data_IF_019581782917
#
_entry.id   IF_019581782917
#
_cell.length_a   1.000
_cell.length_b   1.000
_cell.length_c   1.000
_cell.angle_alpha   90.00
_cell.angle_beta   90.00
_cell.angle_gamma   90.00
#
_symmetry.space_group_name_H-M   'P 1'
#
loop_
_entity.id
_entity.type
_entity.pdbx_description
1 polymer ?
#
# COMPACT_ATOMS: atom_id res chain seq x y z
N UNK A 1 23.41 4.45 -1.26
CA UNK A 1 22.55 4.67 -2.74
C UNK A 1 23.86 5.45 -3.65
N UNK A 2 24.32 4.53 -4.54
CA UNK A 2 25.19 5.83 -5.57
C UNK A 2 23.87 6.43 -6.30
N UNK A 3 23.42 7.91 -6.05
CA UNK A 3 22.78 9.00 -6.20
C UNK A 3 22.79 9.03 -8.48
N UNK A 4 23.73 8.54 -8.49
CA UNK A 4 24.24 8.38 -10.12
C UNK A 4 24.19 10.26 -10.39
N UNK A 5 24.47 11.14 -9.53
CA UNK A 5 24.36 12.56 -9.71
C UNK A 5 23.14 13.06 -9.13
N UNK A 6 22.09 12.15 -9.15
CA UNK A 6 21.02 12.74 -8.72
C UNK A 6 20.82 13.64 -7.94
N UNK A 7 20.29 15.18 -7.89
CA UNK A 7 20.34 16.02 -6.25
C UNK A 7 18.85 16.13 -5.87
N UNK A 8 19.29 15.40 -4.85
CA UNK A 8 18.02 15.15 -3.55
C UNK A 8 16.85 16.28 -3.11
N UNK A 9 15.22 16.57 -3.43
CA UNK A 9 14.49 17.05 -3.38
C UNK A 9 14.31 18.18 -4.08
N UNK A 10 14.29 17.86 -5.10
CA UNK A 10 14.12 18.39 -6.37
C UNK A 10 12.94 17.63 -7.65
N UNK A 11 11.88 18.38 -7.95
CA UNK A 11 10.97 17.27 -8.84
C UNK A 11 11.78 18.16 -9.99
N UNK A 12 12.13 19.00 -10.39
CA UNK A 12 12.95 19.53 -11.68
C UNK A 12 14.39 18.64 -11.95
N UNK A 13 14.88 18.49 -10.65
CA UNK A 13 16.12 17.96 -10.77
C UNK A 13 16.38 16.45 -11.09
N UNK A 14 15.21 15.66 -10.42
CA UNK A 14 15.14 14.27 -10.16
C UNK A 14 14.05 13.52 -11.16
N UNK A 15 13.36 14.74 -11.57
CA UNK A 15 12.45 14.03 -13.26
C UNK A 15 11.62 13.46 -12.69
N UNK A 16 10.81 13.64 -11.66
CA UNK A 16 9.19 13.14 -11.35
C UNK A 16 8.58 12.96 -12.44
N UNK A 17 7.66 11.37 -12.78
CA UNK A 17 6.61 11.57 -13.74
C UNK A 17 5.68 12.31 -13.40
N UNK A 18 4.64 12.33 -13.90
CA UNK A 18 3.25 13.67 -13.78
C UNK A 18 1.90 12.61 -14.18
N UNK A 19 0.82 13.10 -14.41
CA UNK A 19 -0.10 12.76 -14.48
C UNK A 19 -0.40 13.17 -16.13
N UNK A 20 -0.25 13.85 -16.36
CA UNK A 20 0.22 14.33 -17.84
C UNK A 20 0.98 13.99 -18.85
N UNK A 21 2.16 13.42 -17.85
CA UNK A 21 3.39 12.80 -18.53
C UNK A 21 2.79 11.38 -18.98
N UNK A 22 1.86 10.85 -18.44
CA UNK A 22 1.42 9.68 -18.95
C UNK A 22 0.41 9.79 -20.32
N UNK A 23 1.13 9.74 -21.07
CA UNK A 23 0.12 10.50 -22.74
C UNK A 23 -0.53 9.39 -23.30
N UNK A 24 -1.71 9.82 -24.08
CA UNK A 24 -2.02 8.73 -24.74
C UNK A 24 -1.44 7.62 -25.94
N UNK A 25 -0.27 8.21 -26.14
CA UNK A 25 0.79 7.39 -26.77
C UNK A 25 1.54 6.31 -25.79
N UNK A 26 1.90 6.82 -24.86
CA UNK A 26 2.73 5.73 -23.54
C UNK A 26 1.55 4.44 -22.99
N UNK A 27 0.17 5.09 -23.07
CA UNK A 27 -0.92 4.13 -22.73
C UNK A 27 -1.45 2.91 -24.23
N UNK A 28 -1.41 3.95 -25.11
CA UNK A 28 -1.98 2.89 -26.36
C UNK A 28 -0.35 1.86 -26.35
N UNK A 29 0.33 2.06 -26.25
CA UNK A 29 1.87 1.13 -26.02
C UNK A 29 1.26 0.19 -25.15
N UNK A 30 1.27 0.42 -23.74
CA UNK A 30 0.97 -0.26 -22.81
C UNK A 30 -0.28 -1.12 -23.05
N UNK A 31 -1.13 -1.16 -23.94
CA UNK A 31 -2.62 -1.89 -24.01
C UNK A 31 -1.77 -2.37 -25.11
N UNK A 32 -1.19 -2.66 -26.56
CA UNK A 32 -0.77 -3.23 -27.47
C UNK A 32 0.35 -4.69 -26.73
N UNK A 33 0.77 -3.76 -25.89
CA UNK A 33 1.89 -5.16 -25.21
C UNK A 33 1.00 -6.28 -24.53
N UNK A 34 -0.17 -5.89 -24.48
CA UNK A 34 -1.84 -7.27 -24.25
C UNK A 34 -1.85 -6.72 -22.65
N UNK A 35 -1.27 -5.60 -21.93
CA UNK A 35 -1.44 -5.29 -21.11
C UNK A 35 -3.55 -4.89 -20.79
N UNK A 36 -4.06 -5.41 -19.68
CA UNK A 36 -5.22 -5.32 -19.37
C UNK A 36 -5.42 -4.04 -18.07
N UNK A 37 -4.72 -3.91 -17.56
CA UNK A 37 -4.63 -2.93 -16.07
C UNK A 37 -3.57 -2.37 -16.16
N UNK A 38 -3.88 -0.61 -15.50
CA UNK A 38 -2.79 -0.07 -14.94
C UNK A 38 -2.83 0.35 -13.28
N UNK A 39 -1.90 -0.73 -12.61
CA UNK A 39 -1.63 0.43 -11.67
C UNK A 39 -0.60 1.42 -11.39
N UNK A 40 -1.55 2.22 -10.80
CA UNK A 40 -0.84 3.49 -10.50
C UNK A 40 -0.80 3.85 -9.33
N UNK A 41 0.61 3.35 -8.45
CA UNK A 41 1.64 3.11 -7.12
C UNK A 41 1.37 4.75 -6.58
N UNK A 42 1.16 4.75 -5.35
CA UNK A 42 1.54 6.20 -4.39
C UNK A 42 0.98 7.30 -4.76
N UNK A 43 -0.29 7.18 -5.36
CA UNK A 43 -1.01 8.52 -6.08
C UNK A 43 -1.91 9.38 -5.11
N UNK A 44 -2.11 8.75 -4.08
CA UNK A 44 -2.75 9.27 -2.72
C UNK A 44 -1.90 10.57 -2.11
N UNK A 45 -2.71 11.31 -1.73
CA UNK A 45 -1.49 12.43 -1.14
C UNK A 45 -0.92 12.13 0.42
N UNK A 46 0.11 12.21 0.54
CA UNK A 46 0.41 11.74 1.25
C UNK A 46 1.60 12.76 2.53
N UNK A 47 2.21 12.25 3.62
CA UNK A 47 3.13 13.33 4.37
C UNK A 47 4.25 13.59 3.70
N UNK A 48 4.33 14.86 3.25
CA UNK A 48 5.79 15.30 2.33
C UNK A 48 5.98 16.60 3.21
N UNK A 49 7.49 16.64 3.29
CA UNK A 49 8.66 18.38 3.68
C UNK A 49 8.05 19.48 2.46
N UNK A 50 7.47 18.83 0.97
CA UNK A 50 7.15 19.90 0.44
C UNK A 50 6.12 20.68 0.46
N UNK A 51 5.86 21.70 0.08
CA UNK A 51 4.70 22.89 0.43
C UNK A 51 4.18 23.35 -1.25
N UNK A 52 2.71 23.26 -1.49
CA UNK A 52 2.48 23.81 -2.32
C UNK A 52 0.94 24.88 -2.00
N UNK A 53 0.90 26.16 -3.01
CA UNK A 53 -0.17 27.08 -2.74
C UNK A 53 -1.96 26.23 -2.24
N UNK A 54 -1.96 26.77 -0.74
CA UNK A 54 -2.77 26.37 -0.15
C UNK A 54 -2.75 25.06 0.67
N UNK A 55 -1.59 23.82 0.14
CA UNK A 55 -1.21 22.80 1.29
C UNK A 55 0.25 23.21 1.96
N UNK A 56 0.22 23.07 2.82
CA UNK A 56 1.60 23.25 3.69
C UNK A 56 2.36 21.98 3.95
N UNK A 57 3.81 21.89 4.34
CA UNK A 57 4.35 20.72 4.20
C UNK A 57 4.44 20.33 5.35
N UNK A 58 4.66 19.09 5.82
CA UNK A 58 4.13 18.39 6.79
C UNK A 58 5.41 18.59 7.92
N UNK A 59 5.38 18.38 9.47
CA UNK A 59 6.78 18.31 10.22
C UNK A 59 7.56 17.15 9.76
N UNK A 60 8.72 17.59 10.10
CA UNK A 60 10.09 16.65 9.62
C UNK A 60 9.87 15.63 10.59
N UNK A 61 9.24 15.54 11.91
CA UNK A 61 9.55 14.36 12.83
C UNK A 61 8.62 13.22 12.53
N UNK A 62 7.61 13.79 11.57
CA UNK A 62 6.63 12.67 10.68
C UNK A 62 6.60 12.23 9.07
N UNK A 63 7.68 12.43 8.53
CA UNK A 63 8.26 12.15 7.51
C UNK A 63 9.51 11.63 7.47
N UNK A 64 9.56 10.51 6.60
CA UNK A 64 10.94 10.02 6.68
C UNK A 64 11.44 10.81 5.21
N UNK A 65 12.51 11.48 5.43
CA UNK A 65 13.47 11.90 4.07
C UNK A 65 12.66 13.24 3.72
N UNK A 66 12.50 13.74 2.83
CA UNK A 66 11.76 15.30 2.04
C UNK A 66 10.56 14.52 1.68
N UNK A 67 10.80 13.48 0.59
CA UNK A 67 9.40 13.01 0.07
C UNK A 67 7.97 12.40 0.83
N UNK A 68 8.79 11.90 1.85
CA UNK A 68 7.65 10.90 3.13
C UNK A 68 7.60 9.73 2.08
N UNK A 69 7.01 8.88 2.56
CA UNK A 69 6.13 7.74 2.15
C UNK A 69 5.06 7.99 1.10
N UNK A 70 4.72 7.80 0.40
CA UNK A 70 3.58 7.34 -0.14
C UNK A 70 2.37 6.31 0.32
N UNK A 71 2.94 5.80 1.29
CA UNK A 71 1.62 5.16 2.23
C UNK A 71 1.56 5.90 3.56
N UNK A 72 2.03 7.22 3.97
CA UNK A 72 1.65 8.11 4.84
C UNK A 72 -0.10 8.53 4.39
N UNK A 73 -0.78 8.29 4.41
CA UNK A 73 -1.70 8.87 3.87
C UNK A 73 -1.86 9.98 4.26
N UNK A 74 -2.37 11.14 4.23
CA UNK A 74 -3.04 12.45 4.58
C UNK A 74 -4.42 12.96 4.47
N UNK A 75 -4.75 12.77 3.31
CA UNK A 75 -6.32 12.66 2.87
C UNK A 75 -6.33 11.33 1.42
N UNK A 76 -7.27 10.66 1.74
CA UNK A 76 -7.89 9.60 0.85
C UNK A 76 -8.49 10.30 -0.15
N UNK A 77 -9.56 11.75 -0.27
CA UNK A 77 -9.91 11.80 -1.36
C UNK A 77 -9.04 12.83 -2.08
N UNK A 78 -7.95 12.70 -2.11
CA UNK A 78 -7.21 13.85 -3.20
C UNK A 78 -5.79 13.11 -3.17
N UNK A 79 -5.09 13.55 -4.34
CA UNK A 79 -4.14 13.00 -5.14
C UNK A 79 -2.80 13.90 -4.71
N UNK A 80 -1.87 13.07 -4.66
CA UNK A 80 -0.22 14.18 -4.17
C UNK A 80 -0.21 15.38 -5.55
N UNK A 81 -0.05 16.37 -5.07
CA UNK A 81 0.65 17.42 -5.73
C UNK A 81 1.73 17.05 -6.98
N UNK A 82 2.90 16.53 -6.27
CA UNK A 82 4.16 16.87 -6.98
C UNK A 82 3.83 15.49 -8.21
N UNK A 83 2.74 15.24 -8.17
CA UNK A 83 2.20 14.04 -9.67
C UNK A 83 1.48 14.97 -11.05
N UNK A 84 1.20 16.27 -10.42
CA UNK A 84 0.55 16.86 -11.12
C UNK A 84 1.39 18.00 -11.70
N UNK A 85 0.87 18.02 -12.78
CA UNK A 85 1.87 19.72 -13.60
C UNK A 85 1.57 20.96 -13.26
N UNK A 86 0.02 20.81 -12.78
CA UNK A 86 -0.20 22.11 -11.91
C UNK A 86 -1.07 21.78 -10.60
N UNK A 87 0.02 21.67 -9.55
CA UNK A 87 -0.76 21.14 -8.37
C UNK A 87 -1.70 21.80 -7.89
N UNK A 88 -2.46 22.57 -8.19
CA UNK A 88 -3.63 23.39 -7.84
C UNK A 88 -4.90 22.28 -9.01
N UNK A 89 -4.40 21.62 -9.80
CA UNK A 89 -5.12 21.08 -10.57
C UNK A 89 -4.95 19.53 -10.68
N UNK A 90 -4.23 19.34 -9.87
CA UNK A 90 -4.11 18.03 -8.96
C UNK A 90 -4.96 16.93 -9.48
N UNK A 91 -6.22 16.83 -9.12
CA UNK A 91 -7.31 16.56 -9.11
C UNK A 91 -8.15 15.81 -10.47
N UNK A 92 -8.17 17.22 -11.42
CA UNK A 92 -8.41 17.49 -12.81
C UNK A 92 -7.29 16.69 -13.66
N UNK A 93 -6.28 16.71 -13.16
CA UNK A 93 -4.96 15.92 -14.42
C UNK A 93 -5.31 14.16 -13.90
N UNK A 94 -5.77 14.06 -12.70
CA UNK A 94 -5.51 12.67 -12.29
C UNK A 94 -6.93 11.63 -12.94
N UNK A 95 -8.02 13.04 -13.05
CA UNK A 95 -9.43 11.92 -13.70
C UNK A 95 -9.09 12.60 -15.32
N UNK A 96 -8.19 13.15 -15.77
CA UNK A 96 -8.27 13.04 -17.04
C UNK A 96 -7.21 11.99 -17.39
N UNK A 97 -6.34 11.84 -16.67
CA UNK A 97 -5.56 10.45 -16.51
C UNK A 97 -6.47 9.48 -16.99
N UNK A 98 -7.04 9.22 -15.62
CA UNK A 98 -7.79 8.17 -15.53
C UNK A 98 -9.02 7.83 -16.77
N UNK A 99 -9.38 8.83 -17.33
CA UNK A 99 -10.17 8.83 -18.75
C UNK A 99 -9.00 8.28 -19.72
N UNK A 100 -8.12 8.89 -20.17
CA UNK A 100 -7.60 8.25 -21.12
C UNK A 100 -7.11 6.84 -21.15
N UNK A 101 -6.82 6.22 -19.58
CA UNK A 101 -6.60 4.76 -19.62
C UNK A 101 -7.52 4.09 -20.25
N UNK A 102 -8.66 4.19 -19.30
CA UNK A 102 -10.01 3.93 -20.07
C UNK A 102 -10.48 3.70 -21.23
N UNK A 103 -10.16 4.85 -21.93
CA UNK A 103 -10.19 5.14 -23.32
C UNK A 103 -9.40 4.28 -24.63
N UNK A 104 -8.12 3.60 -23.82
CA UNK A 104 -7.52 2.72 -24.30
C UNK A 104 -7.69 1.52 -24.03
N UNK A 105 -8.59 1.35 -23.59
CA UNK A 105 -8.94 -0.52 -22.69
C UNK A 105 -8.54 -0.86 -21.73
N UNK A 106 -7.53 0.42 -20.86
CA UNK A 106 -6.77 0.07 -19.91
C UNK A 106 -7.55 -0.10 -18.63
N UNK A 107 -8.06 -0.98 -18.07
CA UNK A 107 -8.29 -0.69 -16.54
C UNK A 107 -7.44 0.26 -15.22
N UNK A 108 -7.67 1.52 -14.58
CA UNK A 108 -6.48 1.86 -13.99
C UNK A 108 -7.36 1.21 -12.54
N UNK A 109 -5.85 1.31 -11.68
CA UNK A 109 -6.03 1.19 -10.50
C UNK A 109 -5.34 1.75 -9.16
N UNK A 110 -5.32 1.64 -8.31
CA UNK A 110 -4.58 2.73 -7.52
C UNK A 110 -4.42 1.25 -6.05
N UNK A 111 -3.53 1.85 -5.21
CA UNK A 111 -3.31 1.29 -3.64
C UNK A 111 -4.44 2.41 -3.54
N UNK A 112 -4.85 0.95 -2.14
CA UNK A 112 -5.82 1.14 -0.79
C UNK A 112 -4.95 0.77 0.38
N UNK A 113 -4.68 1.49 1.17
CA UNK A 113 -3.80 1.50 2.29
C UNK A 113 -4.84 1.30 3.53
N UNK A 114 -5.32 0.23 3.94
CA UNK A 114 -6.48 0.36 5.34
C UNK A 114 -5.90 0.44 6.58
N UNK A 115 -4.44 -0.22 6.53
CA UNK A 115 -4.31 -0.68 8.05
C UNK A 115 -3.42 0.48 8.62
N UNK A 116 -3.57 1.68 8.15
CA UNK A 116 -2.42 2.75 9.04
C UNK A 116 -3.03 4.30 7.59
N UNK A 117 -2.63 5.20 8.82
CA UNK A 117 -2.74 6.84 7.93
C UNK A 117 -1.44 7.59 8.16
N UNK A 118 -0.85 8.73 7.73
CA UNK A 118 -0.28 9.78 8.30
C UNK A 118 -0.34 10.28 9.80
N UNK A 119 0.16 10.33 10.61
CA UNK A 119 0.34 11.24 11.91
C UNK A 119 -0.89 12.46 11.77
N UNK A 120 -0.49 12.92 10.62
CA UNK A 120 -0.97 14.46 9.98
C UNK A 120 -2.28 14.32 9.41
N UNK A 121 -2.86 12.77 9.97
CA UNK A 121 -4.67 12.71 8.75
C UNK A 121 -5.34 13.63 8.76
N UNK A 122 -5.60 14.27 7.99
CA UNK A 122 -6.82 14.92 8.13
C UNK A 122 -7.24 15.20 6.79
N UNK A 123 -8.89 14.35 6.46
CA UNK A 123 -9.44 14.62 5.08
C UNK A 123 -10.14 16.11 5.06
N UNK A 124 -9.94 16.52 4.07
CA UNK A 124 -10.57 17.91 3.02
C UNK A 124 -11.42 17.57 2.49
N UNK A 125 -12.64 16.99 2.75
CA UNK A 125 -13.64 16.84 2.42
C UNK A 125 -14.93 16.87 2.81
N UNK A 126 -15.75 18.02 3.04
CA UNK A 126 -16.97 18.16 4.17
C UNK A 126 -17.91 17.14 4.04
N UNK A 127 -18.74 16.89 5.07
CA UNK A 127 -19.36 15.65 5.43
C UNK A 127 -18.83 14.44 5.61
N UNK A 128 -17.65 13.78 5.19
CA UNK A 128 -17.29 12.68 6.19
C UNK A 128 -16.31 12.99 7.09
N UNK A 129 -16.62 12.19 8.35
CA UNK A 129 -16.06 12.08 9.03
C UNK A 129 -14.68 11.64 9.43
N UNK A 130 -13.70 12.11 10.37
CA UNK A 130 -12.20 11.46 10.20
C UNK A 130 -11.95 10.65 11.39
N UNK A 131 -11.22 9.47 11.00
CA UNK A 131 -10.84 8.21 11.90
C UNK A 131 -10.74 9.22 13.55
N UNK A 132 -10.45 9.95 13.80
CA UNK A 132 -10.16 10.17 15.15
C UNK A 132 -10.88 11.11 15.76
N UNK A 133 -12.05 11.72 15.11
CA UNK A 133 -13.11 12.01 15.47
C UNK A 133 -13.93 11.54 16.63
N UNK A 134 -14.36 12.06 17.51
CA UNK A 134 -14.81 11.86 18.63
C UNK A 134 -14.40 10.31 20.12
N UNK A 135 -13.05 10.15 19.03
CA UNK A 135 -12.18 9.11 19.98
C UNK A 135 -11.65 9.93 21.10
N UNK A 136 -11.07 8.84 22.37
CA UNK A 136 -10.90 9.29 23.87
C UNK A 136 -9.41 8.68 23.88
N UNK A 137 -8.60 9.98 23.77
CA UNK A 137 -7.20 10.06 23.75
C UNK A 137 -6.00 8.81 24.76
N UNK A 138 -7.31 8.85 26.06
CA UNK A 138 -6.67 8.10 27.35
C UNK A 138 -6.98 6.79 27.38
N UNK A 139 -7.80 5.66 26.81
CA UNK A 139 -8.14 4.77 26.47
C UNK A 139 -7.50 4.08 25.40
N UNK A 140 -6.76 2.95 25.45
CA UNK A 140 -6.32 2.28 24.55
C UNK A 140 -7.01 2.00 23.34
N UNK A 141 -8.29 1.33 23.73
CA UNK A 141 -9.39 0.87 22.52
C UNK A 141 -10.65 0.74 22.87
N UNK A 142 -11.62 1.69 22.00
CA UNK A 142 -12.96 0.63 22.25
C UNK A 142 -13.32 0.63 20.63
N UNK A 143 -14.29 -0.50 20.44
CA UNK A 143 -14.87 -0.57 19.78
C UNK A 143 -15.55 0.67 18.52
N UNK A 144 -15.63 1.67 18.90
CA UNK A 144 -15.68 2.71 18.20
C UNK A 144 -14.85 3.63 17.75
N UNK A 145 -13.76 3.63 18.23
CA UNK A 145 -12.51 4.62 18.42
C UNK A 145 -12.35 4.60 16.88
N UNK A 146 -11.64 5.39 15.75
CA UNK A 146 -10.82 4.97 14.68
C UNK A 146 -9.44 4.95 15.34
N UNK A 147 -8.55 4.63 16.19
CA UNK A 147 -7.43 4.71 17.04
C UNK A 147 -7.15 3.94 17.79
N UNK A 148 -5.63 3.46 18.20
CA UNK A 148 -5.26 2.76 19.12
C UNK A 148 -4.54 3.99 20.01
N UNK A 149 -4.79 4.21 21.35
CA UNK A 149 -4.05 5.23 22.21
C UNK A 149 -3.17 4.78 22.95
N UNK A 150 -1.67 5.46 22.98
CA UNK A 150 -1.07 4.92 24.28
C UNK A 150 -1.17 5.17 25.69
N UNK A 151 -1.30 4.46 26.24
CA UNK A 151 -1.64 5.15 27.83
C UNK A 151 -0.80 4.87 28.86
N UNK A 152 -0.65 5.54 30.25
CA UNK A 152 0.41 5.10 31.37
C UNK A 152 0.84 3.62 31.11
N UNK A 153 0.30 2.74 31.09
CA UNK A 153 0.96 1.08 31.02
C UNK A 153 1.50 0.97 29.88
N UNK A 154 1.68 1.60 28.65
CA UNK A 154 2.34 1.22 27.31
C UNK A 154 3.98 1.67 27.62
N UNK A 155 4.73 1.02 27.47
CA UNK A 155 6.02 1.08 27.40
C UNK A 155 6.72 2.40 26.68
N UNK A 156 7.90 2.77 27.70
CA UNK A 156 8.31 4.14 27.63
C UNK A 156 8.40 5.12 28.30
N UNK A 157 8.19 6.29 28.65
CA UNK A 157 8.36 7.26 29.38
C UNK A 157 6.91 8.19 29.93
N UNK A 158 6.07 7.45 28.59
CA UNK A 158 5.03 8.55 28.83
C UNK A 158 4.69 9.87 27.86
N UNK A 159 3.87 10.73 27.47
CA UNK A 159 3.46 11.84 26.97
C UNK A 159 5.06 12.82 27.18
N UNK A 160 5.83 13.12 25.98
CA UNK A 160 5.19 13.11 25.14
C UNK A 160 5.93 12.06 24.32
N UNK A 161 5.00 11.53 22.57
CA UNK A 161 5.41 10.87 21.95
C UNK A 161 6.81 11.04 21.25
N UNK A 162 7.73 9.99 21.66
CA UNK A 162 8.78 10.32 21.14
C UNK A 162 9.88 10.15 19.95
N UNK A 163 9.45 10.51 18.74
CA UNK A 163 9.68 10.15 17.04
C UNK A 163 11.15 9.83 17.10
N UNK A 164 11.88 9.43 16.29
CA UNK A 164 13.13 9.30 15.79
C UNK A 164 13.95 11.04 15.25
N UNK A 165 12.75 11.44 14.95
CA UNK A 165 13.62 12.51 14.15
C UNK A 165 13.08 14.01 14.51
N UNK A 166 12.40 13.82 16.51
CA UNK A 166 11.81 14.70 17.18
C UNK A 166 10.64 14.93 17.19
N UNK A 167 10.29 15.67 17.73
CA UNK A 167 8.20 15.71 18.35
C UNK A 167 7.29 15.85 17.69
N UNK A 168 6.50 15.63 17.76
CA UNK A 168 5.32 16.04 17.13
C UNK A 168 3.91 16.73 17.75
N UNK A 169 3.66 17.96 17.28
CA UNK A 169 2.96 18.48 18.29
C UNK A 169 1.60 17.99 18.57
N UNK A 170 1.12 17.38 17.52
CA UNK A 170 0.03 16.76 17.14
C UNK A 170 -0.68 15.91 18.64
N UNK A 171 1.38 15.47 18.96
CA UNK A 171 0.68 14.41 20.02
C UNK A 171 1.32 14.89 21.40
N UNK A 172 1.84 15.55 21.44
CA UNK A 172 2.35 15.94 23.19
C UNK A 172 1.79 15.39 24.35
N UNK A 173 0.34 15.44 24.10
CA UNK A 173 -0.50 14.62 25.88
C UNK A 173 -0.61 13.68 25.36
N UNK A 174 -0.57 13.08 24.64
CA UNK A 174 -1.14 11.50 23.84
C UNK A 174 -0.09 10.69 22.74
N UNK A 175 -0.29 10.02 22.55
CA UNK A 175 0.55 9.43 21.40
C UNK A 175 -0.32 8.20 21.20
N UNK A 176 -0.57 7.91 19.71
CA UNK A 176 -1.15 6.73 19.09
C UNK A 176 -0.32 5.63 18.67
N UNK A 177 -0.68 4.37 18.32
CA UNK A 177 -0.29 3.24 18.23
C UNK A 177 0.76 3.34 16.39
N UNK A 178 1.90 2.99 16.38
CA UNK A 178 2.43 2.76 14.96
C UNK A 178 1.68 2.00 14.29
N UNK A 179 1.84 2.03 12.57
CA UNK A 179 0.86 1.22 11.47
C UNK A 179 1.89 -0.87 11.90
N UNK A 180 2.73 -0.53 12.28
CA UNK A 180 3.06 -1.92 12.21
C UNK A 180 2.64 -2.23 13.45
N UNK A 181 2.28 -2.13 14.48
CA UNK A 181 1.80 -2.18 15.96
C UNK A 181 2.60 -1.69 17.09
N UNK A 182 3.60 -0.88 16.76
CA UNK A 182 4.38 -0.83 17.59
C UNK A 182 3.67 -0.03 18.60
N UNK A 183 3.09 -0.77 20.15
CA UNK A 183 2.87 0.01 21.49
C UNK A 183 3.99 1.09 22.79
N UNK A 184 4.08 1.51 21.87
CA UNK A 184 5.57 2.14 22.68
C UNK A 184 5.69 4.30 22.19
N UNK A 185 5.79 4.93 24.16
CA UNK A 185 5.75 6.24 23.58
C UNK A 185 7.53 6.51 23.17
N UNK A 186 8.35 5.41 22.56
CA UNK A 186 9.59 5.81 21.84
C UNK A 186 10.14 4.19 21.04
N UNK A 187 8.84 4.89 19.56
CA UNK A 187 9.16 3.75 18.65
C UNK A 187 10.28 4.25 17.85
N UNK A 188 10.77 3.57 17.34
CA UNK A 188 12.64 3.50 16.51
C UNK A 188 12.27 3.79 14.83
N UNK A 189 13.62 3.44 14.27
CA UNK A 189 13.83 4.05 13.03
C UNK A 189 12.87 2.94 11.85
N UNK A 190 12.55 1.51 12.59
CA UNK A 190 12.39 0.63 12.30
C UNK A 190 10.71 0.36 12.55
N UNK A 191 10.33 1.21 13.07
CA UNK A 191 9.08 1.35 13.30
C UNK A 191 8.38 2.25 11.98
N UNK A 192 7.08 2.24 11.79
CA UNK A 192 6.47 3.01 11.38
C UNK A 192 6.02 4.31 11.96
N UNK A 193 7.20 5.00 12.33
CA UNK A 193 6.44 6.06 13.10
C UNK A 193 6.01 7.34 12.99
N UNK A 194 6.04 7.04 11.37
CA UNK A 194 5.40 8.50 10.54
C UNK A 194 3.74 8.10 10.39
N UNK A 195 3.28 7.13 10.36
CA UNK A 195 1.99 6.19 10.67
C UNK A 195 1.55 6.30 11.99
N UNK A 196 0.07 5.99 11.88
CA UNK A 196 -0.96 5.55 12.90
C UNK A 196 -1.74 4.51 12.44
N UNK A 197 -1.78 3.25 13.35
CA UNK A 197 -2.63 2.61 12.97
C UNK A 197 -4.10 2.88 12.91
N UNK A 198 -4.66 2.19 11.86
CA UNK A 198 -6.29 2.69 12.33
C UNK A 198 -7.52 1.51 12.86
N UNK A 199 -8.09 1.20 13.49
CA UNK A 199 -8.49 0.23 14.40
C UNK A 199 -10.39 -0.07 13.85
N UNK A 200 -10.25 -1.46 13.53
CA UNK A 200 -11.28 -2.30 13.04
C UNK A 200 -12.60 -2.51 13.90
N UNK A 201 -12.23 -2.13 15.53
CA UNK A 201 -13.76 -2.42 16.24
C UNK A 201 -13.18 -3.75 16.92
N UNK A 202 -11.80 -4.19 16.99
CA UNK A 202 -11.41 -5.57 17.44
C UNK A 202 -9.56 -5.10 18.31
N UNK A 203 -9.82 -5.32 19.59
CA UNK A 203 -8.49 -5.16 20.40
C UNK A 203 -7.25 -6.22 19.62
N UNK A 204 -6.88 -5.80 19.03
CA UNK A 204 -5.52 -6.51 17.99
C UNK A 204 -4.46 -7.14 19.23
N UNK A 205 -4.07 -6.72 20.26
CA UNK A 205 -3.27 -7.10 21.35
C UNK A 205 -4.29 -8.47 22.43
N UNK A 206 -5.54 -8.59 22.18
CA UNK A 206 -6.05 -9.51 22.51
C UNK A 206 -6.04 -10.49 21.96
N UNK A 207 -5.53 -10.49 20.37
CA UNK A 207 -5.37 -11.49 19.67
C UNK A 207 -6.63 -11.70 18.61
N UNK A 208 -6.00 -13.47 18.00
CA UNK A 208 -7.44 -13.59 17.42
C UNK A 208 -8.90 -13.78 17.47
N UNK A 209 -9.18 -14.34 19.05
CA UNK A 209 -10.14 -14.05 19.56
C UNK A 209 -11.22 -12.98 19.54
N UNK A 210 -10.60 -11.93 20.00
CA UNK A 210 -11.08 -10.12 19.27
C UNK A 210 -11.88 -10.63 18.35
N UNK A 211 -11.33 -10.80 17.27
CA UNK A 211 -12.17 -11.03 15.65
C UNK A 211 -13.17 -11.40 15.84
N UNK A 212 -14.08 -12.23 16.77
CA UNK A 212 -15.04 -12.38 16.96
C UNK A 212 -16.12 -11.88 17.48
N UNK A 213 -15.81 -10.87 18.18
CA UNK A 213 -16.68 -10.18 18.43
C UNK A 213 -17.50 -8.94 16.99
N UNK A 214 -16.51 -9.00 16.56
CA UNK A 214 -16.78 -8.30 14.69
C UNK A 214 -18.67 -8.01 14.51
N UNK A 215 -18.61 -7.24 14.00
CA UNK A 215 -20.14 -7.66 13.15
C UNK A 215 -19.98 -8.17 11.98
N UNK A 216 -21.05 -9.44 11.33
CA UNK A 216 -20.80 -10.35 10.37
C UNK A 216 -20.87 -9.46 9.40
N UNK A 217 -20.23 -10.04 7.94
CA UNK A 217 -19.91 -9.05 6.63
C UNK A 217 -21.42 -8.89 5.83
N UNK A 218 -22.57 -9.45 6.20
CA UNK A 218 -23.76 -8.55 5.82
C UNK A 218 -24.24 -7.61 6.84
N UNK A 219 -23.51 -6.97 7.69
CA UNK A 219 -24.24 -5.87 8.73
C UNK A 219 -24.70 -4.54 7.72
N UNK A 220 -25.27 -4.12 8.03
CA UNK A 220 -25.60 -2.74 7.55
C UNK A 220 -24.18 -1.77 7.83
N UNK A 221 -24.49 -1.18 6.71
CA UNK A 221 -23.14 -0.05 6.97
C UNK A 221 -23.70 0.62 7.96
N UNK A 222 -24.67 0.93 8.68
CA UNK A 222 -24.67 2.44 10.07
C UNK A 222 -24.25 1.21 11.77
N UNK A 223 -24.20 -0.11 11.49
CA UNK A 223 -23.78 -0.60 12.50
C UNK A 223 -22.47 -1.82 12.66
N UNK A 224 -21.70 -0.91 11.56
CA UNK A 224 -19.87 -1.34 11.71
C UNK A 224 -19.50 -0.51 12.58
N UNK A 225 -18.23 -1.17 12.68
CA UNK A 225 -16.79 0.51 12.85
C UNK A 225 -16.80 1.50 12.16
N UNK A 226 -16.87 2.66 13.09
CA UNK A 226 -16.02 4.05 11.95
C UNK A 226 -15.46 3.74 11.18
N UNK A 227 -14.33 2.86 11.02
CA UNK A 227 -12.72 2.72 10.29
C UNK A 227 -13.84 2.14 8.92
N UNK A 228 -14.68 0.94 9.02
CA UNK A 228 -15.01 0.46 7.81
C UNK A 228 -16.07 0.95 6.99
N UNK A 229 -17.27 2.06 7.66
CA UNK A 229 -18.24 3.07 7.09
C UNK A 229 -16.87 3.70 6.49
N UNK A 230 -16.01 4.73 6.77
CA UNK A 230 -14.78 5.58 5.94
C UNK A 230 -14.53 4.71 5.08
N UNK A 231 -13.56 3.81 5.23
CA UNK A 231 -12.88 3.09 4.36
C UNK A 231 -14.07 2.74 3.15
N UNK A 232 -15.30 2.52 3.54
CA UNK A 232 -16.76 2.17 1.93
C UNK A 232 -16.15 3.22 1.76
N UNK A 233 -16.62 4.90 1.97
CA UNK A 233 -16.83 5.87 1.53
C UNK A 233 -15.68 6.15 0.78
N UNK A 234 -14.24 5.98 0.97
CA UNK A 234 -13.37 5.80 0.22
C UNK A 234 -13.30 4.86 -1.15
N UNK A 235 -13.60 3.92 -0.91
CA UNK A 235 -13.56 2.88 -1.79
C UNK A 235 -14.52 3.61 -3.04
N UNK A 236 -16.02 3.96 -2.61
CA UNK A 236 -16.82 4.33 -3.49
C UNK A 236 -16.39 5.91 -4.29
N UNK A 237 -15.61 6.78 -3.26
CA UNK A 237 -15.25 7.79 -3.90
C UNK A 237 -14.51 7.56 -5.44
N UNK A 238 -13.54 6.61 -5.04
CA UNK A 238 -12.52 6.35 -6.55
C UNK A 238 -13.24 5.42 -7.46
N UNK A 239 -14.17 4.49 -6.79
CA UNK A 239 -14.75 3.88 -8.09
C UNK A 239 -16.08 5.17 -9.16
N UNK A 240 -16.28 6.29 -8.26
CA UNK A 240 -16.90 7.12 -8.98
C UNK A 240 -16.27 7.96 -9.97
N UNK A 241 -14.94 7.93 -9.53
CA UNK A 241 -13.95 8.58 -10.27
C UNK A 241 -13.53 8.11 -11.51
N UNK A 242 -14.00 6.59 -11.64
CA UNK A 242 -14.16 5.48 -12.59
C UNK A 242 -12.32 4.55 -12.66
N UNK A 243 -11.88 4.26 -11.69
CA UNK A 243 -10.99 3.40 -10.96
C UNK A 243 -11.69 1.75 -10.94
N UNK A 244 -11.05 1.06 -11.66
CA UNK A 244 -11.39 0.11 -11.30
C UNK A 244 -11.07 -1.10 -11.06
N UNK A 245 -9.91 -1.28 -10.21
CA UNK A 245 -9.20 -2.10 -9.44
C UNK A 245 -8.25 -1.08 -7.86
N UNK A 246 -8.20 -1.94 -7.30
CA UNK A 246 -7.20 -1.83 -5.78
C UNK A 246 -6.28 -2.46 -5.66
N UNK A 247 -4.80 -2.50 -5.66
CA UNK A 247 -4.08 -3.27 -4.45
C UNK A 247 -4.23 -2.39 -3.49
N UNK A 248 -4.34 -4.00 -1.88
CA UNK A 248 -4.82 -3.75 -0.59
C UNK A 248 -3.50 -4.07 -0.16
N UNK A 249 -2.71 -2.97 0.42
CA UNK A 249 -1.66 -2.90 1.31
C UNK A 249 -1.44 -3.47 2.24
N UNK A 250 -0.85 -4.20 2.92
CA UNK A 250 -0.68 -5.27 3.87
C UNK A 250 -2.11 -5.88 3.99
N UNK A 251 -2.83 -6.55 3.28
CA UNK A 251 -4.17 -7.20 3.60
C UNK A 251 -4.31 -7.35 4.81
N UNK A 252 -3.70 -8.55 4.90
CA UNK A 252 -3.57 -9.45 6.10
C UNK A 252 -3.22 -9.05 7.11
N UNK A 253 -2.97 -7.80 7.38
CA UNK A 253 -3.44 -7.18 8.65
C UNK A 253 -4.77 -6.50 9.55
N UNK A 254 -5.71 -6.91 8.05
CA UNK A 254 -7.23 -6.54 8.48
C UNK A 254 -8.11 -7.25 8.29
N UNK A 255 -9.26 -7.27 9.25
CA UNK A 255 -10.11 -8.49 9.38
C UNK A 255 -10.30 -8.65 8.49
N UNK A 256 -10.76 -10.42 7.78
CA UNK A 256 -11.15 -10.98 6.53
C UNK A 256 -12.70 -10.36 6.75
N UNK A 257 -13.40 -10.48 7.79
CA UNK A 257 -14.60 -10.14 7.65
C UNK A 257 -15.50 -8.86 7.37
N UNK A 258 -14.09 -7.95 7.93
CA UNK A 258 -14.17 -6.47 7.00
C UNK A 258 -13.55 -6.61 5.33
N UNK A 259 -13.19 -7.46 4.93
CA UNK A 259 -12.95 -7.33 3.29
C UNK A 259 -13.88 -7.84 2.59
N UNK A 260 -14.48 -8.99 3.31
CA UNK A 260 -15.47 -9.67 2.95
C UNK A 260 -17.08 -8.86 2.58
N UNK A 261 -17.02 -7.92 3.91
CA UNK A 261 -18.21 -6.71 3.41
C UNK A 261 -18.27 -5.52 2.25
N UNK A 262 -16.78 -5.41 2.49
CA UNK A 262 -16.16 -4.01 1.80
C UNK A 262 -16.10 -4.32 0.58
N UNK A 263 -15.62 -5.76 0.00
CA UNK A 263 -15.76 -5.97 -1.47
C UNK A 263 -16.71 -6.53 -2.13
N UNK A 264 -17.72 -7.29 -1.04
CA UNK A 264 -19.06 -7.38 -1.46
C UNK A 264 -19.96 -5.69 -1.83
N UNK A 265 -19.83 -5.00 -0.97
CA UNK A 265 -20.33 -3.61 -1.28
C UNK A 265 -19.75 -3.16 -2.27
N UNK A 266 -18.54 -3.12 -2.45
CA UNK A 266 -17.83 -2.74 -3.57
C UNK A 266 -18.23 -3.01 -5.15
N UNK A 267 -18.61 -4.20 -5.29
CA UNK A 267 -19.15 -5.28 -6.35
C UNK A 267 -20.53 -4.45 -6.89
N UNK A 268 -21.35 -4.45 -5.83
CA UNK A 268 -22.49 -3.92 -6.18
C UNK A 268 -22.41 -2.23 -6.75
N UNK A 269 -22.03 -1.41 -6.63
CA UNK A 269 -21.50 -0.02 -7.62
C UNK A 269 -20.74 -0.81 -8.61
N UNK A 270 -19.89 -1.68 -8.90
CA UNK A 270 -18.91 -2.01 -9.83
C UNK A 270 -18.85 -3.33 -9.90
N UNK A 271 -19.29 -3.95 -10.85
CA UNK A 271 -19.26 -5.29 -10.44
C UNK A 271 -17.97 -6.00 -10.60
N UNK A 272 -17.61 -5.82 -11.74
CA UNK A 272 -15.89 -5.87 -12.04
C UNK A 272 -14.79 -5.41 -11.34
N UNK A 273 -15.12 -4.80 -10.76
CA UNK A 273 -14.13 -4.14 -9.86
C UNK A 273 -12.79 -5.10 -9.34
N UNK A 274 -11.76 -5.19 -9.41
CA UNK A 274 -10.41 -5.88 -9.30
C UNK A 274 -10.03 -6.27 -8.29
N UNK A 275 -9.94 -6.86 -7.23
CA UNK A 275 -8.80 -6.70 -5.70
C UNK A 275 -8.22 -7.25 -5.65
N UNK A 276 -6.87 -6.82 -5.79
CA UNK A 276 -5.68 -7.45 -5.39
C UNK A 276 -4.75 -7.27 -4.19
N UNK A 277 -4.61 -8.30 -3.64
CA UNK A 277 -3.92 -8.30 -1.85
C UNK A 277 -2.77 -8.15 -2.12
N UNK A 278 -1.90 -6.95 -1.58
CA UNK A 278 -0.45 -7.68 -0.56
C UNK A 278 -0.80 -8.46 0.37
N UNK A 279 -0.28 -9.51 0.76
CA UNK A 279 -0.20 -10.00 1.82
C UNK A 279 0.88 -11.18 1.86
N UNK A 280 1.24 -11.02 3.18
CA UNK A 280 2.23 -12.02 3.70
C UNK A 280 2.30 -13.26 5.18
N UNK A 281 2.41 -14.31 5.24
CA UNK A 281 2.18 -15.12 5.57
C UNK A 281 2.99 -15.24 7.16
N UNK A 282 2.85 -13.57 7.78
CA UNK A 282 3.74 -13.15 9.11
C UNK A 282 2.95 -13.14 10.64
N UNK A 283 3.42 -12.70 11.35
CA UNK A 283 3.25 -12.58 12.90
C UNK A 283 2.01 -11.53 13.12
N UNK A 284 1.83 -10.60 11.85
CA UNK A 284 0.96 -9.51 11.95
C UNK A 284 -0.29 -10.01 11.00
N UNK A 285 -0.37 -10.99 10.61
CA UNK A 285 -2.51 -11.65 10.07
C UNK A 285 -3.24 -11.85 11.03
N UNK A 286 -4.05 -11.38 10.64
CA UNK A 286 -5.54 -11.43 11.35
C UNK A 286 -6.35 -12.86 11.31
N UNK A 287 -5.82 -13.68 10.27
CA UNK A 287 -6.24 -15.50 10.36
C UNK A 287 -5.42 -16.37 10.78
N UNK A 288 -5.59 -16.99 11.29
CA UNK A 288 -5.05 -18.46 11.89
C UNK A 288 -5.02 -19.40 10.00
N UNK A 289 -3.37 -19.82 9.81
CA UNK A 289 -3.79 -20.33 8.67
C UNK A 289 -2.79 -19.07 7.94
N UNK A 290 -3.31 -20.01 5.95
CA UNK A 290 -2.37 -19.13 5.28
C UNK A 290 -3.34 -17.95 4.89
N UNK A 291 -2.65 -16.33 4.78
CA UNK A 291 -3.72 -15.53 5.08
C UNK A 291 -3.79 -15.17 3.41
N UNK A 292 -3.47 -15.66 2.42
CA UNK A 292 -3.65 -15.53 1.13
C UNK A 292 -4.84 -16.14 0.37
N UNK A 293 -4.87 -17.45 1.39
CA UNK A 293 -6.05 -18.27 0.45
C UNK A 293 -7.32 -18.05 1.60
N UNK A 294 -7.47 -17.31 3.04
CA UNK A 294 -8.56 -16.62 3.38
C UNK A 294 -8.66 -15.03 3.51
N UNK A 295 -7.76 -14.31 2.21
CA UNK A 295 -8.23 -12.76 1.14
C UNK A 295 -8.59 -13.67 0.35
N UNK A 296 -8.38 -14.27 -0.47
CA UNK A 296 -9.00 -15.11 -1.93
C UNK A 296 -10.57 -15.59 -1.33
N UNK A 297 -10.91 -16.41 -0.15
CA UNK A 297 -12.32 -16.35 0.68
C UNK A 297 -12.66 -15.81 0.66
N UNK A 298 -12.11 -14.63 1.14
CA UNK A 298 -13.31 -12.89 1.20
C UNK A 298 -13.50 -12.13 -0.12
N UNK A 299 -12.87 -12.49 -1.03
CA UNK A 299 -13.57 -11.88 -2.26
C UNK A 299 -12.20 -11.47 -3.45
N UNK A 300 -10.92 -10.89 -2.73
CA UNK A 300 -9.81 -11.03 -3.80
C UNK A 300 -9.88 -11.46 -4.88
N UNK A 301 -9.55 -10.73 -6.18
CA UNK A 301 -9.31 -11.44 -7.12
C UNK A 301 -7.88 -11.90 -7.42
N UNK A 302 -6.63 -11.73 -6.71
CA UNK A 302 -5.49 -12.21 -6.67
C UNK A 302 -5.07 -11.66 -5.57
N UNK A 303 -3.76 -12.18 -5.47
CA UNK A 303 -2.77 -12.37 -4.21
C UNK A 303 -1.41 -12.47 -4.52
N UNK A 304 -0.80 -11.64 -3.70
CA UNK A 304 0.79 -11.65 -4.05
C UNK A 304 1.26 -13.16 -3.90
N UNK A 305 2.34 -13.94 -4.83
CA UNK A 305 2.60 -14.39 -4.84
C UNK A 305 4.50 -14.51 -4.49
N UNK A 306 4.35 -14.22 -2.99
CA UNK A 306 5.98 -13.79 -2.91
C UNK A 306 6.62 -15.23 -2.47
N UNK A 307 6.27 -16.34 -2.79
CA UNK A 307 7.14 -17.93 -2.44
C UNK A 307 7.37 -17.59 -3.91
N UNK A 308 6.64 -17.49 -4.95
CA UNK A 308 7.57 -17.60 -5.99
C UNK A 308 8.39 -16.70 -6.32
N UNK A 309 8.33 -15.96 -5.87
CA UNK A 309 9.88 -14.60 -6.19
C UNK A 309 10.85 -14.77 -5.32
N UNK A 310 10.65 -15.36 -4.11
CA UNK A 310 11.91 -15.43 -3.61
C UNK A 310 12.62 -17.26 -3.63
N UNK A 311 11.99 -17.75 -4.39
CA UNK A 311 12.14 -19.12 -4.82
C UNK A 311 12.94 -18.88 -6.41
N UNK A 312 12.58 -17.77 -6.60
CA UNK A 312 13.30 -17.33 -8.03
C UNK A 312 14.55 -16.70 -7.67
N UNK A 313 14.36 -15.62 -7.17
CA UNK A 313 15.22 -14.89 -6.24
C UNK A 313 16.45 -15.92 -5.92
N UNK A 314 16.43 -17.47 -4.91
CA UNK A 314 17.05 -17.52 -4.67
C UNK A 314 17.70 -18.75 -4.97
N UNK A 315 17.04 -19.01 -6.47
CA UNK A 315 18.00 -19.96 -7.25
C UNK A 315 19.78 -19.24 -8.00
N UNK A 316 19.48 -17.56 -7.89
CA UNK A 316 20.38 -16.93 -8.16
C UNK A 316 21.34 -16.92 -7.10
N UNK A 317 20.93 -16.13 -5.57
CA UNK A 317 21.73 -15.89 -4.93
C UNK A 317 21.67 -16.94 -3.81
N UNK A 318 21.29 -18.22 -3.83
CA UNK A 318 21.57 -19.09 -2.63
C UNK A 318 21.61 -20.45 -3.60
N UNK A 319 21.61 -20.36 -4.19
CA UNK A 319 22.10 -21.81 -5.58
C UNK A 319 20.55 -22.66 -4.55
N UNK A 320 19.66 -22.34 -5.16
CA UNK A 320 18.60 -23.23 -4.60
C UNK A 320 18.02 -23.76 -6.12
N UNK A 321 17.51 -25.53 -5.46
CA UNK A 321 16.66 -25.99 -7.05
C UNK A 321 15.89 -25.39 -7.98
N UNK A 322 16.08 -25.23 -9.03
CA UNK A 322 14.94 -25.33 -10.09
C UNK A 322 13.78 -26.34 -9.67
N UNK A 323 13.91 -27.49 -9.23
CA UNK A 323 12.96 -28.67 -9.01
C UNK A 323 11.77 -28.21 -7.26
N UNK A 324 12.38 -26.92 -6.86
CA UNK A 324 11.64 -26.77 -6.01
C UNK A 324 10.69 -25.85 -6.51
N UNK A 325 10.42 -25.33 -7.50
CA UNK A 325 9.33 -24.42 -8.06
C UNK A 325 8.18 -25.79 -8.61
N UNK A 326 8.40 -26.62 -8.97
CA UNK A 326 7.53 -28.21 -9.02
C UNK A 326 6.66 -27.99 -7.96
N UNK A 327 8.04 -28.70 -6.43
CA UNK A 327 6.93 -28.77 -4.97
C UNK A 327 6.52 -27.50 -4.84
N UNK A 328 6.71 -26.17 -4.88
CA UNK A 328 5.58 -24.87 -4.90
C UNK A 328 4.43 -25.15 -5.49
N UNK A 329 4.34 -25.23 -6.97
CA UNK A 329 3.08 -25.32 -7.48
C UNK A 329 2.04 -26.47 -7.28
N UNK A 330 2.79 -27.54 -6.92
CA UNK A 330 1.84 -28.77 -6.28
C UNK A 330 1.17 -28.19 -5.16
N UNK A 331 2.07 -27.88 -4.03
CA UNK A 331 1.68 -27.65 -2.36
C UNK A 331 0.73 -26.27 -2.60
N UNK A 332 0.62 -25.29 -3.26
CA UNK A 332 0.02 -24.11 -3.27
C UNK A 332 -0.73 -24.32 -4.71
N UNK A 333 -1.79 -25.20 -5.27
CA UNK A 333 -2.33 -24.97 -5.98
C UNK A 333 -3.32 -23.68 -6.52
N UNK A 334 -3.31 -23.00 -5.38
CA UNK A 334 -4.41 -21.63 -5.89
C UNK A 334 -4.01 -20.33 -6.18
N UNK A 335 -2.39 -20.41 -5.96
CA UNK A 335 -1.30 -19.41 -6.81
C UNK A 335 -1.46 -19.39 -8.11
N UNK A 336 -1.56 -21.00 -8.64
CA UNK A 336 -1.38 -21.33 -10.06
C UNK A 336 -2.84 -20.64 -10.94
N UNK A 337 -3.59 -19.62 -10.33
CA UNK A 337 -4.75 -19.13 -11.31
C UNK A 337 -5.00 -17.46 -10.36
N UNK A 338 -4.66 -17.35 -9.17
CA UNK A 338 -4.64 -16.47 -8.55
C UNK A 338 -3.40 -15.50 -7.55
N UNK A 339 -2.39 -16.12 -7.96
CA UNK A 339 -1.17 -15.43 -7.56
C UNK A 339 -0.80 -14.29 -8.32
N UNK A 340 -0.67 -13.54 -7.93
CA UNK A 340 0.21 -12.48 -9.18
C UNK A 340 1.87 -12.50 -8.82
N UNK A 341 2.11 -12.98 -10.48
CA UNK A 341 3.42 -12.77 -10.38
C UNK A 341 4.39 -12.22 -11.13
N UNK A 342 5.27 -12.07 -10.15
CA UNK A 342 6.26 -10.72 -10.11
C UNK A 342 7.94 -11.74 -10.08
N UNK A 343 8.68 -10.14 -10.78
CA UNK A 343 10.09 -10.73 -10.61
C UNK A 343 10.76 -9.60 -10.25
N UNK A 344 10.20 -8.54 -9.83
CA UNK A 344 10.30 -7.04 -9.76
C UNK A 344 9.19 -6.56 -9.53
N UNK A 345 9.13 -5.43 -8.24
CA UNK A 345 8.32 -4.23 -7.98
C UNK A 345 8.57 -3.51 -7.43
N UNK A 346 7.75 -2.77 -6.88
CA UNK A 346 8.34 -0.90 -5.98
C UNK A 346 8.75 -1.31 -4.74
N UNK A 347 8.81 -2.23 -3.88
CA UNK A 347 9.57 -2.75 -3.08
C UNK A 347 10.52 -3.33 -2.83
N UNK A 348 10.75 -4.05 -3.92
CA UNK A 348 11.56 -5.18 -4.44
C UNK A 348 12.47 -4.95 -5.40
N UNK A 349 14.06 -5.45 -5.22
CA UNK A 349 15.21 -4.95 -5.92
C UNK A 349 14.81 -5.34 -7.09
N UNK A 350 15.33 -4.40 -8.39
CA UNK A 350 15.10 -4.27 -9.94
C UNK A 350 16.29 -5.71 -10.09
N UNK A 351 15.71 -6.65 -11.08
CA UNK A 351 16.31 -8.22 -11.16
C UNK A 351 17.53 -7.57 -12.24
N UNK A 352 17.26 -6.23 -12.42
CA UNK A 352 18.87 -6.04 -13.54
C UNK A 352 19.76 -4.99 -12.89
N UNK A 353 19.46 -5.00 -11.37
CA UNK A 353 20.59 -4.71 -10.63
C UNK A 353 22.05 -5.10 -10.58
N UNK A 354 22.70 -4.69 -10.63
CA UNK A 354 24.43 -5.06 -10.30
C UNK A 354 24.77 -5.52 -8.83
N UNK A 355 23.55 -4.71 -8.18
CA UNK A 355 23.75 -5.31 -6.60
C UNK A 355 22.69 -6.32 -6.39
N UNK A 356 22.03 -6.98 -7.42
CA UNK A 356 20.57 -7.79 -7.00
C UNK A 356 21.16 -8.95 -7.80
N UNK A 357 20.23 -10.40 -7.27
CA UNK A 357 20.01 -11.34 -8.26
C UNK A 357 21.62 -12.21 -8.50
N UNK A 358 22.53 -12.15 -7.07
CA UNK A 358 23.66 -12.44 -7.54
C UNK A 358 24.53 -11.71 -9.08
N UNK A 359 24.33 -10.79 -9.03
CA UNK A 359 24.64 -9.67 -9.92
C UNK A 359 24.91 -10.25 -11.36
N UNK A 360 24.25 -11.16 -11.65
CA UNK A 360 23.49 -11.93 -13.49
C UNK A 360 22.17 -11.55 -14.18
N UNK A 361 21.51 -10.46 -13.10
CA UNK A 361 20.12 -10.25 -13.49
C UNK A 361 19.87 -9.83 -14.65
N UNK A 362 20.41 -8.92 -15.71
CA UNK A 362 20.22 -8.31 -16.63
C UNK A 362 20.36 -9.04 -17.88
N UNK A 363 21.33 -10.69 -17.39
CA UNK A 363 21.63 -11.96 -18.20
C UNK A 363 20.47 -12.88 -18.07
N UNK A 364 20.00 -13.44 -16.76
CA UNK A 364 18.66 -13.93 -16.78
C UNK A 364 17.34 -13.16 -16.08
N UNK A 365 17.07 -12.30 -16.61
CA UNK A 365 15.70 -12.10 -16.73
C UNK A 365 14.69 -11.91 -17.92
N UNK A 366 15.74 -12.72 -18.72
CA UNK A 366 14.21 -13.49 -19.95
C UNK A 366 14.43 -14.78 -19.37
N UNK A 367 14.75 -15.27 -18.46
CA UNK A 367 14.42 -16.96 -18.36
C UNK A 367 13.65 -16.90 -17.09
N UNK A 368 14.22 -15.60 -15.96
CA UNK A 368 13.32 -15.97 -15.08
C UNK A 368 12.16 -15.23 -14.94
N UNK A 369 11.43 -14.56 -16.43
CA UNK A 369 10.65 -13.95 -16.15
C UNK A 369 9.98 -15.30 -17.34
N UNK A 370 10.57 -15.98 -18.01
CA UNK A 370 9.59 -16.77 -18.65
C UNK A 370 9.31 -18.34 -17.55
N UNK A 371 9.98 -18.20 -16.67
CA UNK A 371 9.71 -19.48 -15.76
C UNK A 371 8.86 -18.84 -14.42
N UNK A 372 8.83 -17.50 -14.33
CA UNK A 372 7.97 -17.07 -13.50
C UNK A 372 6.59 -16.87 -13.84
N UNK A 373 6.32 -16.05 -15.02
CA UNK A 373 5.54 -15.66 -15.91
C UNK A 373 4.72 -16.74 -16.48
N UNK A 374 5.15 -17.56 -17.39
CA UNK A 374 4.12 -18.79 -17.73
C UNK A 374 4.04 -20.11 -16.74
N UNK A 375 4.11 -19.98 -15.44
CA UNK A 375 4.16 -20.81 -14.44
C UNK A 375 2.95 -21.24 -13.77
N UNK A 376 1.88 -20.47 -14.47
CA UNK A 376 0.30 -20.20 -13.83
C UNK A 376 -0.56 -19.69 -14.90
N UNK A 377 -1.46 -19.38 -14.57
CA UNK A 377 -2.65 -18.40 -15.16
C UNK A 377 -3.05 -17.52 -14.15
N UNK A 378 -2.43 -17.02 -13.36
CA UNK A 378 -3.02 -15.88 -12.28
C UNK A 378 -2.44 -14.73 -13.14
N UNK A 379 -2.54 -13.74 -12.28
CA UNK A 379 -2.55 -12.16 -13.02
C UNK A 379 -0.67 -11.67 -13.25
N UNK A 380 -0.37 -11.05 -14.22
CA UNK A 380 1.30 -11.03 -14.17
C UNK A 380 1.77 -9.66 -13.93
N UNK A 381 2.30 -9.35 -12.85
CA UNK A 381 2.44 -7.41 -12.84
C UNK A 381 4.22 -7.53 -13.47
N UNK A 382 4.18 -6.64 -14.46
CA UNK A 382 5.48 -6.11 -14.94
C UNK A 382 5.58 -4.51 -13.70
N UNK A 383 6.91 -4.47 -14.16
CA UNK A 383 7.39 -3.16 -13.18
C UNK A 383 7.73 -2.21 -13.98
N UNK A 384 7.15 -0.98 -14.26
CA UNK A 384 7.49 0.30 -15.68
C UNK A 384 9.40 0.20 -15.06
N UNK A 385 9.35 -0.24 -16.54
CA UNK A 385 10.62 0.34 -17.30
C UNK A 385 11.61 -1.13 -17.17
N UNK A 386 10.86 -2.51 -16.29
CA UNK A 386 11.03 -3.83 -16.93
C UNK A 386 11.51 -4.16 -18.37
N UNK A 387 10.41 -4.06 -19.41
CA UNK A 387 10.41 -4.49 -20.31
C UNK A 387 12.04 -3.18 -20.88
N UNK A 388 11.95 -2.79 -20.10
CA UNK A 388 13.58 -1.78 -21.04
C UNK A 388 15.01 -1.86 -20.27
N UNK A 389 14.78 -3.01 -19.29
CA UNK A 389 16.08 -3.89 -18.52
C UNK A 389 16.61 -2.75 -17.84
N UNK A 390 15.73 -1.88 -17.36
CA UNK A 390 15.78 -0.35 -15.79
C UNK A 390 16.67 -1.45 -14.57
N UNK A 391 17.65 -1.08 -14.15
CA UNK A 391 18.57 -1.61 -13.40
C UNK A 391 18.12 -0.23 -12.31
N UNK A 392 17.93 1.20 -12.18
CA UNK A 392 17.81 2.02 -11.54
C UNK A 392 16.37 1.42 -10.75
N UNK A 393 16.25 1.86 -9.50
CA UNK A 393 15.11 1.65 -8.68
C UNK A 393 15.27 2.52 -7.65
N UNK A 394 13.88 3.30 -7.94
CA UNK A 394 13.32 3.96 -6.81
C UNK A 394 12.13 3.63 -6.17
N UNK A 395 12.82 3.28 -4.65
CA UNK A 395 12.36 2.56 -3.49
C UNK A 395 11.53 3.72 -2.59
N UNK A 396 10.19 3.46 -2.91
CA UNK A 396 9.10 4.71 -2.33
C UNK A 396 9.32 4.51 -0.26
N UNK A 397 10.20 3.49 -0.06
CA UNK A 397 9.45 3.28 1.19
C UNK A 397 11.40 2.91 1.97
N UNK A 398 12.58 3.63 1.77
CA UNK A 398 13.41 2.49 1.88
C UNK A 398 15.09 3.89 1.60
N UNK A 399 14.44 5.14 2.08
CA UNK A 399 15.64 5.85 1.90
C UNK A 399 16.58 5.72 3.62
N UNK A 400 15.69 5.02 4.34
CA UNK A 400 16.63 4.50 5.41
C UNK A 400 16.42 3.30 6.44
N UNK A 401 15.78 2.06 5.17
CA UNK A 401 15.79 0.89 6.65
C UNK A 401 17.02 0.03 6.47
N UNK A 402 17.86 0.43 5.82
CA UNK A 402 18.93 -0.60 5.50
C UNK A 402 20.22 0.37 5.44
N UNK A 403 20.27 1.34 6.21
CA UNK A 403 21.74 2.46 6.02
C UNK A 403 21.84 2.41 7.73
#
# INVERSE_FOLDING_TARGET
METHGVDWGSRETNGCGTFNGVTDKALREIARMGFTHIWLTGVLRHATQTSHPGLAAQPKSIVKGLAGSPYAVVDYFDVDPDLASSPEKRMDEFKALVKRCRTVGLLPMMDFIPNHVSRAYLADWDGHDDFGEGDDPHTFFSPEQGYFYLTSNSPGDGPPLRLPDGLFEGEMTFGRVTGNNAVTWNPGKYDWYETVKLNYGYNFMAGLPALRLLPGWTSPKQHVPKTWRIMDDILSFWQSLGIGGFRCDMAQMIPMVFWKWAISRSRVRLPDVFFMAEAYNDHMKTTPGDPCAALLDAGFNAVYDSDCYHLALHMYTENNWANDFDRLFRSNPIYMTHGVRYVENHDETRVCSPLSWGGVGRVVLPAVMTLVYASGSGPVLVYNGQEAVSYTHLRAHETDQYL
#
